data_IF_006461113741
#
_entry.id   IF_006461113741
#
_cell.length_a   1.000
_cell.length_b   1.000
_cell.length_c   1.000
_cell.angle_alpha   90.00
_cell.angle_beta   90.00
_cell.angle_gamma   90.00
#
_symmetry.space_group_name_H-M   'P 1'
#
loop_
_entity.id
_entity.type
_entity.pdbx_description
1 polymer ?
#
# COMPACT_ATOMS: atom_id res chain seq x y z
N UNK A 1 -0.95 47.06 -19.58
CA UNK A 1 -0.64 45.33 -19.81
C UNK A 1 -1.66 44.93 -20.42
N UNK A 2 -1.41 44.12 -21.62
CA UNK A 2 -2.48 43.82 -22.89
C UNK A 2 -2.89 42.27 -21.65
N UNK A 3 -4.25 42.41 -22.19
CA UNK A 3 -5.33 41.62 -21.84
C UNK A 3 -5.12 40.11 -21.84
N UNK A 4 -4.23 39.74 -23.32
CA UNK A 4 -3.46 38.55 -23.42
C UNK A 4 -2.54 38.27 -22.92
N UNK A 5 -1.68 39.11 -22.21
CA UNK A 5 -0.73 38.59 -21.30
C UNK A 5 -0.92 38.15 -20.06
N UNK A 6 -1.88 38.76 -19.55
CA UNK A 6 -2.90 38.32 -18.13
C UNK A 6 -3.09 37.09 -18.59
N UNK A 7 -3.73 36.85 -18.96
CA UNK A 7 -4.66 35.07 -19.61
C UNK A 7 -3.64 34.51 -19.68
N UNK A 8 -2.54 34.94 -20.17
CA UNK A 8 -1.14 33.33 -20.11
C UNK A 8 -0.52 33.22 -19.08
N UNK A 9 -0.52 34.14 -18.25
CA UNK A 9 0.15 34.14 -16.89
C UNK A 9 -0.68 33.20 -15.79
N UNK A 10 -2.32 33.86 -16.32
CA UNK A 10 -3.34 32.97 -15.67
C UNK A 10 -3.40 31.49 -15.38
N UNK A 11 -3.29 31.13 -17.22
CA UNK A 11 -3.14 29.61 -17.49
C UNK A 11 -2.00 28.95 -16.99
N UNK A 12 -0.66 29.51 -17.21
CA UNK A 12 0.30 29.26 -16.80
C UNK A 12 0.76 28.65 -15.43
N UNK A 13 -0.37 29.27 -14.22
CA UNK A 13 -0.18 29.13 -12.80
C UNK A 13 -1.65 27.81 -12.73
N UNK A 14 -2.66 27.62 -13.89
CA UNK A 14 -3.49 26.75 -13.87
C UNK A 14 -2.50 25.01 -13.64
N UNK A 15 -1.17 25.30 -14.69
CA UNK A 15 -0.93 23.90 -15.30
C UNK A 15 0.39 23.46 -13.81
N UNK A 16 0.82 24.48 -13.87
CA UNK A 16 1.78 24.67 -12.50
C UNK A 16 1.05 23.89 -11.43
N UNK A 17 -0.20 24.51 -10.61
CA UNK A 17 -1.14 23.78 -9.50
C UNK A 17 -1.49 22.36 -9.94
N UNK A 18 -1.54 22.01 -11.34
CA UNK A 18 -2.28 20.39 -11.57
C UNK A 18 -0.85 19.98 -11.53
N UNK A 19 -0.06 20.37 -11.76
CA UNK A 19 1.86 19.75 -11.68
C UNK A 19 1.85 19.53 -10.19
N UNK A 20 2.32 20.53 -9.08
CA UNK A 20 1.72 20.44 -7.90
C UNK A 20 1.19 19.34 -7.17
N UNK A 21 -0.02 19.12 -7.83
CA UNK A 21 -1.20 18.18 -7.52
C UNK A 21 -0.56 17.10 -7.61
N UNK A 22 -0.60 16.65 -8.69
CA UNK A 22 0.10 15.32 -9.07
C UNK A 22 1.34 15.18 -8.47
N UNK A 23 2.54 15.88 -7.97
CA UNK A 23 3.81 15.46 -7.33
C UNK A 23 3.28 15.39 -5.87
N UNK A 24 2.24 16.16 -5.56
CA UNK A 24 1.26 15.49 -4.04
C UNK A 24 0.81 14.12 -3.83
N UNK A 25 0.07 13.44 -5.04
CA UNK A 25 -0.58 12.21 -5.39
C UNK A 25 1.03 11.14 -5.53
N UNK A 26 1.97 11.61 -6.03
CA UNK A 26 2.88 10.54 -6.50
C UNK A 26 3.73 10.76 -4.92
N UNK A 27 3.85 11.54 -4.54
CA UNK A 27 4.59 11.09 -2.70
C UNK A 27 3.87 10.47 -2.02
N UNK A 28 2.55 10.59 -2.12
CA UNK A 28 1.71 9.68 -1.35
C UNK A 28 1.72 8.25 -1.76
N UNK A 29 1.51 8.00 -3.36
CA UNK A 29 2.06 6.51 -3.60
C UNK A 29 3.05 5.89 -3.05
N UNK A 30 4.27 6.84 -2.67
CA UNK A 30 5.57 6.18 -2.58
C UNK A 30 5.40 5.83 -1.16
N UNK A 31 4.73 6.91 0.04
CA UNK A 31 4.87 6.57 1.14
C UNK A 31 3.29 5.27 1.58
N UNK A 32 2.44 4.88 0.67
CA UNK A 32 1.65 3.90 0.93
C UNK A 32 2.72 2.67 -0.18
N UNK A 33 2.93 2.67 -0.64
CA UNK A 33 4.14 1.44 -1.35
C UNK A 33 4.98 1.33 0.03
N UNK A 34 5.96 1.84 0.56
CA UNK A 34 6.93 1.73 1.66
C UNK A 34 5.20 1.07 2.94
N UNK A 35 4.66 1.35 2.82
CA UNK A 35 3.75 0.39 4.17
C UNK A 35 2.60 -0.48 3.99
N UNK A 36 2.64 -0.31 2.39
CA UNK A 36 2.33 -2.02 2.11
C UNK A 36 3.58 -3.37 1.87
N UNK A 37 4.90 -2.95 1.47
CA UNK A 37 5.95 -3.55 1.40
C UNK A 37 6.36 -4.12 2.92
N UNK A 38 6.24 -2.92 4.11
CA UNK A 38 6.13 -3.38 5.48
C UNK A 38 5.14 -3.84 6.12
N UNK A 39 3.93 -4.27 5.80
CA UNK A 39 2.81 -4.97 6.31
C UNK A 39 3.36 -6.19 5.64
N UNK A 40 3.60 -6.32 4.42
CA UNK A 40 3.74 -7.64 3.38
C UNK A 40 4.85 -8.58 4.12
N UNK A 41 6.15 -7.70 4.73
CA UNK A 41 7.07 -8.50 5.47
C UNK A 41 6.69 -9.01 6.48
N UNK A 42 5.89 -8.11 7.15
CA UNK A 42 5.31 -8.60 9.04
C UNK A 42 4.57 -10.00 8.63
N UNK A 43 3.83 -10.07 7.58
CA UNK A 43 3.05 -10.83 7.37
C UNK A 43 3.41 -12.42 7.06
N UNK A 44 4.63 -12.24 5.84
CA UNK A 44 5.51 -13.11 5.41
C UNK A 44 6.45 -13.60 6.42
N UNK A 45 6.79 -13.18 7.34
CA UNK A 45 7.76 -13.41 8.69
C UNK A 45 6.72 -13.78 9.95
N UNK A 46 4.94 -14.11 10.17
CA UNK A 46 4.06 -14.25 10.86
C UNK A 46 4.25 -15.83 10.13
N UNK A 47 3.93 -15.79 8.52
CA UNK A 47 3.60 -17.22 8.08
C UNK A 47 4.90 -18.09 8.38
N UNK A 48 6.14 -17.65 8.28
CA UNK A 48 7.29 -18.68 8.74
C UNK A 48 7.54 -19.08 10.05
N UNK A 49 7.10 -18.25 11.02
CA UNK A 49 6.52 -18.56 12.60
C UNK A 49 5.46 -19.85 12.58
N UNK A 50 4.56 -19.77 11.86
CA UNK A 50 3.50 -20.44 11.54
C UNK A 50 3.96 -22.00 11.30
N UNK A 51 4.84 -22.02 10.16
CA UNK A 51 5.67 -23.13 9.79
C UNK A 51 6.61 -23.67 10.58
N UNK A 52 7.29 -23.01 11.09
CA UNK A 52 8.21 -23.54 12.22
C UNK A 52 7.52 -23.94 13.23
N UNK A 53 6.44 -23.30 13.98
CA UNK A 53 5.02 -24.25 15.24
C UNK A 53 5.05 -25.45 14.75
N UNK A 54 4.27 -25.55 13.32
CA UNK A 54 3.61 -26.69 12.71
C UNK A 54 4.47 -27.77 12.67
N UNK A 55 5.82 -27.31 12.03
CA UNK A 55 7.18 -28.46 12.40
C UNK A 55 7.30 -29.03 13.52
N UNK A 56 7.35 -27.74 14.68
CA UNK A 56 7.55 -28.62 16.02
C UNK A 56 6.09 -29.19 16.61
N UNK A 57 4.99 -28.81 15.86
CA UNK A 57 4.10 -29.89 16.55
C UNK A 57 4.05 -31.10 15.71
N UNK A 58 4.53 -31.06 14.76
CA UNK A 58 4.48 -32.86 14.33
C UNK A 58 5.30 -33.43 14.50
N UNK A 59 6.69 -32.76 15.47
CA UNK A 59 7.88 -33.41 16.20
C UNK A 59 7.74 -34.13 17.24
N UNK A 60 6.24 -33.31 17.99
CA UNK A 60 5.97 -33.41 19.42
C UNK A 60 5.63 -35.16 19.59
N UNK A 61 6.47 -35.61 20.55
CA UNK A 61 6.11 -37.04 20.68
C UNK A 61 6.63 -37.07 22.26
N UNK A 62 6.14 -38.27 22.90
CA UNK A 62 6.54 -38.74 24.62
C UNK A 62 7.59 -39.27 25.06
N UNK A 63 8.10 -38.15 25.40
CA UNK A 63 9.39 -37.71 25.67
C UNK A 63 9.81 -38.83 27.26
N UNK A 64 10.47 -39.29 28.06
CA UNK A 64 10.72 -40.20 28.81
C UNK A 64 10.97 -38.98 30.18
N UNK A 65 10.02 -38.98 30.64
CA UNK A 65 9.30 -37.80 31.66
C UNK A 65 8.18 -38.79 32.63
N UNK A 66 8.24 -37.66 34.04
CA UNK A 66 6.94 -38.06 34.37
C UNK A 66 5.63 -37.46 34.27
N UNK A 67 4.34 -38.04 33.79
CA UNK A 67 3.59 -37.92 33.43
C UNK A 67 3.62 -37.59 32.14
N UNK A 68 4.56 -37.96 31.15
CA UNK A 68 5.38 -37.63 29.67
C UNK A 68 3.97 -37.64 28.84
N UNK A 69 2.76 -38.65 28.94
CA UNK A 69 1.31 -38.22 27.98
C UNK A 69 0.67 -37.04 28.25
N UNK A 70 0.36 -36.51 29.59
CA UNK A 70 -0.09 -35.50 29.92
C UNK A 70 0.59 -34.09 29.78
N UNK A 71 1.91 -33.98 29.55
CA UNK A 71 2.67 -32.99 29.12
C UNK A 71 2.83 -32.80 27.90
N UNK A 72 2.46 -33.94 26.99
CA UNK A 72 2.64 -34.12 25.67
C UNK A 72 1.68 -33.13 25.10
N UNK A 73 0.31 -33.78 26.03
CA UNK A 73 -0.84 -33.31 25.22
C UNK A 73 -0.73 -31.37 25.54
N UNK A 74 -0.71 -31.30 26.73
CA UNK A 74 -0.44 -29.85 27.06
C UNK A 74 0.52 -29.12 26.30
N UNK A 75 1.64 -29.76 25.80
CA UNK A 75 2.50 -28.98 24.72
C UNK A 75 1.88 -28.53 23.45
N UNK A 76 1.11 -29.95 22.69
CA UNK A 76 0.75 -29.88 21.46
C UNK A 76 -0.42 -28.79 21.65
N UNK A 77 -1.64 -28.59 22.77
CA UNK A 77 -2.70 -27.58 22.58
C UNK A 77 -1.94 -26.13 22.77
N UNK A 78 -0.67 -26.22 23.98
CA UNK A 78 0.10 -24.92 23.88
C UNK A 78 0.69 -24.23 22.42
N UNK A 79 1.43 -25.15 21.42
CA UNK A 79 1.88 -24.97 19.85
C UNK A 79 0.76 -24.93 19.23
N UNK A 80 -0.73 -25.19 19.27
CA UNK A 80 -1.73 -24.98 18.61
C UNK A 80 -2.27 -23.46 18.57
N UNK A 81 -2.01 -23.43 20.17
CA UNK A 81 -2.76 -22.19 20.38
C UNK A 81 -2.37 -20.97 20.11
N UNK A 82 -0.79 -21.02 20.14
CA UNK A 82 0.44 -20.54 19.47
C UNK A 82 -0.14 -20.15 17.66
N UNK A 83 0.18 -21.29 17.04
CA UNK A 83 -0.36 -20.87 15.92
C UNK A 83 -1.74 -20.32 15.30
N UNK A 84 -2.78 -20.29 15.60
CA UNK A 84 -4.27 -19.81 15.82
C UNK A 84 -3.78 -18.17 16.34
N UNK A 85 -3.39 -17.90 17.69
CA UNK A 85 -2.56 -16.80 17.21
C UNK A 85 -2.10 -15.76 16.74
N UNK A 86 -0.76 -16.19 15.77
CA UNK A 86 0.02 -16.30 14.98
C UNK A 86 -1.12 -15.88 13.75
N UNK A 87 -2.16 -16.84 13.33
CA UNK A 87 -2.61 -16.91 12.33
C UNK A 87 -3.51 -15.80 12.41
N UNK A 88 -4.70 -15.59 13.62
CA UNK A 88 -5.04 -14.07 13.83
C UNK A 88 -4.19 -12.41 13.68
N UNK A 89 -3.15 -13.13 14.11
CA UNK A 89 -2.68 -10.93 13.68
C UNK A 89 -2.02 -11.52 12.50
N UNK A 90 -1.93 -12.26 11.45
CA UNK A 90 -1.22 -12.66 9.95
C UNK A 90 -2.90 -11.69 9.33
N UNK A 91 -3.46 -12.42 9.97
CA UNK A 91 -4.93 -12.36 9.01
C UNK A 91 -5.75 -10.65 8.97
N UNK A 92 -5.50 -10.36 10.78
CA UNK A 92 -5.33 -8.46 11.08
C UNK A 92 -4.83 -7.77 9.81
N UNK A 93 -3.39 -7.83 9.81
CA UNK A 93 -2.83 -7.17 8.93
C UNK A 93 -2.50 -7.84 7.53
N UNK A 94 -3.20 -8.80 7.12
CA UNK A 94 -3.65 -8.89 5.74
C UNK A 94 -5.05 -8.18 5.33
N UNK A 95 -6.08 -7.63 6.49
CA UNK A 95 -6.57 -6.75 6.29
C UNK A 95 -6.40 -5.23 5.84
N UNK A 96 -5.46 -5.06 6.97
CA UNK A 96 -4.68 -3.84 6.77
C UNK A 96 -4.07 -3.67 5.22
N UNK A 97 -3.40 -4.22 4.72
CA UNK A 97 -2.55 -4.89 3.18
C UNK A 97 -3.77 -4.55 2.31
N UNK A 98 -5.04 -4.81 2.52
CA UNK A 98 -6.02 -4.71 1.78
C UNK A 98 -6.43 -3.26 1.34
N UNK A 99 -6.73 -2.52 2.57
CA UNK A 99 -6.63 -1.44 2.87
C UNK A 99 -5.78 -0.65 2.02
N UNK A 100 -4.48 -0.47 2.54
CA UNK A 100 -3.68 0.29 1.79
C UNK A 100 -3.91 -0.50 0.30
N UNK A 101 -3.62 -1.70 -0.57
CA UNK A 101 -4.13 -1.81 -1.55
C UNK A 101 -4.91 -1.01 -2.67
N UNK A 102 -6.22 -1.14 -1.70
CA UNK A 102 -7.61 0.04 -2.02
C UNK A 102 -7.28 1.72 -2.48
N UNK A 103 -6.51 2.34 -0.73
CA UNK A 103 -5.98 2.90 -0.98
C UNK A 103 -4.70 3.61 -2.35
N UNK A 104 -4.22 3.10 -2.38
CA UNK A 104 -2.82 3.03 -3.72
C UNK A 104 -3.33 3.03 -4.69
N UNK A 105 -4.73 1.79 -5.10
CA UNK A 105 -5.50 2.04 -6.71
C UNK A 105 -6.45 3.11 -6.83
N UNK A 106 -6.65 3.74 -5.54
CA UNK A 106 -8.06 5.03 -5.37
C UNK A 106 -6.83 6.34 -5.68
N UNK A 107 -5.29 6.51 -5.32
CA UNK A 107 -4.29 7.37 -5.01
C UNK A 107 -4.14 7.61 -6.71
N UNK A 108 -3.88 6.31 -7.45
CA UNK A 108 -3.16 6.13 -9.15
C UNK A 108 -4.51 6.73 -9.61
N UNK A 109 -5.73 6.03 -9.57
CA UNK A 109 -6.82 7.10 -10.06
C UNK A 109 -6.78 7.97 -10.41
N UNK A 110 -7.15 8.67 -9.22
CA UNK A 110 -6.60 9.89 -9.30
C UNK A 110 -5.58 10.98 -9.65
N UNK A 111 -4.35 10.41 -9.75
CA UNK A 111 -2.96 10.68 -10.55
C UNK A 111 -3.41 11.10 -11.81
N UNK A 112 -3.66 9.49 -12.06
CA UNK A 112 -3.71 9.75 -13.91
C UNK A 112 -5.16 10.32 -14.26
N UNK A 113 -6.09 11.12 -13.63
CA UNK A 113 -6.83 11.91 -13.75
C UNK A 113 -6.60 13.36 -13.76
N UNK A 114 -5.80 13.86 -13.02
CA UNK A 114 -4.84 14.86 -12.95
C UNK A 114 -3.71 15.12 -14.47
N UNK A 115 -3.07 14.30 -14.27
CA UNK A 115 -1.88 13.74 -15.75
C UNK A 115 -3.09 14.26 -16.77
N UNK A 116 -4.14 13.48 -17.09
CA UNK A 116 -4.94 13.74 -18.40
C UNK A 116 -5.59 15.65 -18.36
N UNK A 117 -5.95 15.83 -17.26
CA UNK A 117 -6.20 17.41 -16.89
C UNK A 117 -5.26 18.26 -17.15
N UNK A 118 -3.80 17.71 -16.93
CA UNK A 118 -2.85 18.85 -17.42
C UNK A 118 -2.41 18.58 -18.71
N UNK A 119 -2.47 17.22 -19.51
CA UNK A 119 -2.50 17.29 -20.75
C UNK A 119 -3.66 18.03 -21.80
N UNK A 120 -4.75 17.87 -21.26
CA UNK A 120 -5.56 19.06 -21.81
C UNK A 120 -5.25 20.41 -21.75
N UNK A 121 -4.60 21.06 -20.38
CA UNK A 121 -4.53 22.07 -20.36
C UNK A 121 -3.38 22.54 -21.62
N UNK A 122 -2.57 21.67 -21.74
CA UNK A 122 -1.09 21.82 -22.44
C UNK A 122 -2.08 22.04 -23.92
N UNK A 123 -2.67 21.09 -24.43
CA UNK A 123 -3.21 21.39 -25.86
C UNK A 123 -3.94 22.38 -25.68
N UNK A 124 -5.01 22.90 -24.92
CA UNK A 124 -5.34 24.47 -24.83
C UNK A 124 -4.51 25.12 -25.02
N UNK A 125 -3.57 25.16 -24.01
CA UNK A 125 -2.66 26.66 -24.35
C UNK A 125 -1.75 26.57 -25.49
N UNK A 126 -1.55 25.36 -25.81
CA UNK A 126 -1.10 25.33 -28.27
C UNK A 126 -2.41 25.76 -28.79
N UNK A 127 -3.18 25.71 -28.54
CA UNK A 127 -4.70 25.94 -29.46
C UNK A 127 -4.57 28.02 -29.21
N UNK A 128 -4.25 28.22 -28.30
CA UNK A 128 -4.56 29.58 -27.72
C UNK A 128 -3.36 30.37 -28.62
N UNK A 129 -2.04 29.50 -28.27
CA UNK A 129 -0.59 30.23 -28.97
C UNK A 129 -0.99 30.58 -30.62
N UNK A 130 -1.87 29.18 -31.35
CA UNK A 130 -2.57 29.62 -32.52
C UNK A 130 -3.31 30.70 -32.91
N UNK A 131 -4.30 30.26 -32.09
CA UNK A 131 -5.21 31.47 -32.68
C UNK A 131 -4.75 33.02 -32.08
N UNK A 132 -3.68 33.17 -31.65
CA UNK A 132 -2.91 34.60 -31.58
C UNK A 132 -1.93 35.23 -31.91
N UNK A 133 -1.93 34.16 -33.37
CA UNK A 133 -0.96 34.67 -34.60
C UNK A 133 -1.61 34.41 -35.68
N UNK A 134 -2.75 34.77 -35.88
CA UNK A 134 -3.92 35.22 -37.24
C UNK A 134 -4.24 36.49 -36.62
#
# INVERSE_FOLDING_TARGET
MNKLSKRWKEFGQLIDIVDIRINKQQRKLVSLRKQYQELFNIIEKKWKEIEKEQQYLKAINVASEPNALSRMFMRRESTKSSIESLFFDASIRRQDLEEVELQITNVEAAKRKLEKRKDALIELREKMRYESHD
#
